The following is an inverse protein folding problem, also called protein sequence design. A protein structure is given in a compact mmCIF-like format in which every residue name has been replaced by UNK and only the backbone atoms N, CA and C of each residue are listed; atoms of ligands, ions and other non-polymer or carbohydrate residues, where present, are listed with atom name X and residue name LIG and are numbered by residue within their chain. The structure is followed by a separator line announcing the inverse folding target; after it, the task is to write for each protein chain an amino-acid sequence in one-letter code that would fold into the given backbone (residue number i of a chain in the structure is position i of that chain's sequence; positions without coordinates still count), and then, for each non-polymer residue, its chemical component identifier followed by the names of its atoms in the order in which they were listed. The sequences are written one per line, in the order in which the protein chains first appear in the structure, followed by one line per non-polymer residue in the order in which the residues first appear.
data_IF_870862387327
#
_entry.id   IF_870862387327
#
_cell.length_a   1.000
_cell.length_b   1.000
_cell.length_c   1.000
_cell.angle_alpha   90.00
_cell.angle_beta   90.00
_cell.angle_gamma   90.00
#
_symmetry.space_group_name_H-M   'P 1'
#
loop_
_entity.id
_entity.type
_entity.pdbx_description
1 polymer ?
#
# COMPACT_ATOMS: atom_id res chain seq x y z
N UNK A 1 1.87 15.93 23.46
CA UNK A 1 0.00 16.26 23.86
C UNK A 1 -0.76 16.07 22.60
N UNK A 2 -1.47 15.42 22.58
CA UNK A 2 -2.68 16.14 21.61
C UNK A 2 -2.92 16.71 19.76
N UNK A 3 -3.47 16.08 18.95
CA UNK A 3 -3.93 15.79 17.48
C UNK A 3 -3.36 16.25 16.18
N UNK A 4 -3.74 15.98 15.53
CA UNK A 4 -4.84 15.91 14.88
C UNK A 4 -4.89 14.40 14.07
N UNK A 5 -6.57 13.52 15.03
CA UNK A 5 -7.45 13.10 13.81
C UNK A 5 -8.66 13.86 13.80
N UNK A 6 -9.15 13.78 12.55
CA UNK A 6 -10.50 14.27 11.82
C UNK A 6 -11.12 14.25 10.73
N UNK A 7 -11.90 13.36 10.95
CA UNK A 7 -12.85 12.65 9.61
C UNK A 7 -13.86 11.98 10.50
N UNK A 8 -14.86 12.52 10.77
CA UNK A 8 -16.12 12.70 9.88
C UNK A 8 -17.05 13.33 10.50
N UNK A 9 -18.04 13.99 10.27
CA UNK A 9 -19.55 14.25 10.35
C UNK A 9 -20.43 15.36 9.43
N UNK A 10 -21.53 15.09 9.23
CA UNK A 10 -22.20 15.97 8.29
C UNK A 10 -23.64 16.45 8.85
N UNK A 11 -24.60 17.33 8.21
CA UNK A 11 -25.71 17.92 8.09
C UNK A 11 -25.63 18.61 6.98
N UNK A 12 -27.26 18.47 6.17
CA UNK A 12 -28.17 19.31 5.84
C UNK A 12 -28.70 20.71 6.44
N UNK A 13 -28.93 21.50 5.86
CA UNK A 13 -29.44 22.28 4.77
C UNK A 13 -29.88 23.70 4.58
N UNK A 14 -29.45 24.67 3.70
CA UNK A 14 -30.28 25.41 3.41
C UNK A 14 -29.90 25.84 1.80
N UNK A 15 -30.67 26.42 0.97
CA UNK A 15 -30.71 27.09 -0.10
C UNK A 15 -31.06 28.80 -0.28
N UNK A 16 -29.63 29.24 -0.96
CA UNK A 16 -30.04 30.43 -1.27
C UNK A 16 -29.33 30.35 -2.86
N UNK A 17 -30.12 30.52 -3.61
CA UNK A 17 -29.78 30.22 -5.35
C UNK A 17 -29.28 31.84 -5.37
N UNK A 18 -28.40 31.78 -6.67
CA UNK A 18 -28.20 33.06 -7.70
C UNK A 18 -27.57 32.07 -8.99
N UNK A 19 -28.40 32.59 -9.42
CA UNK A 19 -28.58 32.19 -11.12
C UNK A 19 -27.29 32.66 -11.94
N UNK A 20 -27.12 31.83 -12.91
CA UNK A 20 -26.43 31.62 -13.70
C UNK A 20 -25.95 32.38 -15.09
N UNK A 21 -24.57 32.50 -15.62
CA UNK A 21 -24.39 33.11 -16.98
C UNK A 21 -23.20 31.68 -17.11
N UNK A 22 -23.77 31.41 -18.43
CA UNK A 22 -22.62 30.69 -19.51
C UNK A 22 -21.96 31.23 -20.20
N UNK A 23 -21.21 30.93 -21.29
CA UNK A 23 -20.76 30.66 -22.65
C UNK A 23 -19.57 29.82 -22.61
N UNK A 24 -20.03 28.48 -23.24
CA UNK A 24 -19.45 28.13 -24.84
C UNK A 24 -17.87 27.47 -24.17
N UNK A 25 -17.51 26.64 -24.72
CA UNK A 25 -16.46 25.74 -25.11
C UNK A 25 -15.85 23.94 -24.73
N UNK A 26 -16.84 23.29 -25.40
CA UNK A 26 -16.47 21.95 -25.78
C UNK A 26 -15.39 21.95 -26.67
N UNK A 27 -14.22 21.09 -26.32
CA UNK A 27 -14.12 19.84 -27.19
C UNK A 27 -12.70 19.56 -26.67
N UNK A 28 -12.70 17.65 -26.40
CA UNK A 28 -11.61 17.15 -26.45
C UNK A 28 -10.90 17.05 -27.33
N UNK A 29 -9.60 16.58 -26.58
CA UNK A 29 -8.28 15.62 -27.19
C UNK A 29 -7.18 15.88 -26.54
N UNK A 30 -6.60 15.17 -26.24
CA UNK A 30 -6.31 13.84 -26.55
C UNK A 30 -5.11 12.84 -25.67
N UNK A 31 -5.32 11.43 -25.23
CA UNK A 31 -4.77 11.06 -24.58
C UNK A 31 -3.23 10.67 -25.30
N UNK A 32 -2.54 11.36 -26.01
CA UNK A 32 -1.20 10.82 -26.73
C UNK A 32 -0.15 11.61 -26.04
N UNK A 33 -0.34 12.75 -24.85
CA UNK A 33 1.00 13.04 -24.16
C UNK A 33 1.49 11.40 -22.91
N UNK A 34 0.60 11.06 -22.92
CA UNK A 34 0.58 10.54 -21.48
C UNK A 34 1.68 9.33 -22.24
N UNK A 35 2.14 8.60 -23.40
CA UNK A 35 2.98 7.82 -23.59
C UNK A 35 4.28 8.23 -23.67
N UNK A 36 4.87 9.79 -24.02
CA UNK A 36 6.37 9.91 -24.20
C UNK A 36 6.81 10.83 -22.90
N UNK A 37 6.70 10.38 -21.90
CA UNK A 37 7.08 10.63 -20.86
C UNK A 37 7.53 9.65 -20.13
N UNK A 38 7.33 8.34 -20.85
CA UNK A 38 7.66 7.15 -19.56
C UNK A 38 8.80 6.40 -20.72
N UNK A 39 9.24 6.92 -21.93
CA UNK A 39 10.51 6.61 -22.44
C UNK A 39 11.66 7.39 -21.82
N UNK A 40 11.07 8.45 -21.52
CA UNK A 40 12.25 9.77 -21.07
C UNK A 40 12.71 9.50 -19.36
N UNK A 41 12.58 8.29 -19.02
CA UNK A 41 13.33 8.50 -17.66
C UNK A 41 14.09 7.07 -17.77
N UNK A 42 15.06 6.95 -18.72
CA UNK A 42 16.49 5.98 -19.17
C UNK A 42 17.55 6.47 -19.32
N UNK A 43 17.69 7.26 -18.10
CA UNK A 43 19.51 7.42 -17.26
C UNK A 43 19.78 7.77 -16.19
N UNK A 44 19.18 6.06 -15.11
CA UNK A 44 19.74 6.02 -14.20
C UNK A 44 21.52 5.78 -14.32
N UNK A 45 22.27 6.42 -13.87
CA UNK A 45 23.58 5.86 -14.12
C UNK A 45 24.08 4.46 -13.56
N UNK A 46 24.87 3.92 -14.36
CA UNK A 46 25.27 2.44 -14.55
C UNK A 46 25.43 1.71 -13.13
N UNK A 47 24.72 1.14 -12.63
CA UNK A 47 25.04 0.12 -11.04
C UNK A 47 25.28 -1.45 -11.66
N UNK A 48 26.08 -2.03 -11.36
CA UNK A 48 27.07 -3.46 -11.55
C UNK A 48 25.79 -4.11 -10.98
N UNK A 49 24.08 -4.73 -11.11
CA UNK A 49 23.64 -5.48 -10.88
C UNK A 49 23.10 -6.27 -11.85
N UNK A 50 22.42 -7.50 -11.51
CA UNK A 50 21.16 -8.21 -12.66
C UNK A 50 20.05 -7.51 -12.50
N UNK A 51 18.75 -7.98 -13.78
CA UNK A 51 17.75 -7.37 -13.16
C UNK A 51 16.89 -7.50 -11.67
N UNK A 52 16.62 -7.27 -10.64
CA UNK A 52 16.02 -7.71 -9.71
C UNK A 52 14.47 -8.33 -10.35
N UNK A 53 14.30 -9.17 -9.32
CA UNK A 53 13.04 -10.42 -9.86
C UNK A 53 12.22 -10.06 -8.68
N UNK A 54 10.92 -10.52 -8.87
CA UNK A 54 9.72 -10.91 -8.02
C UNK A 54 10.46 -11.56 -7.02
N UNK A 55 10.12 -11.28 -5.87
CA UNK A 55 9.98 -12.15 -4.57
C UNK A 55 8.70 -12.70 -4.27
N UNK A 56 8.22 -14.60 -3.94
CA UNK A 56 6.88 -14.58 -4.19
C UNK A 56 6.50 -14.06 -2.82
N UNK A 57 5.18 -13.73 -2.23
CA UNK A 57 5.09 -12.70 -1.03
C UNK A 57 5.43 -13.87 0.35
N UNK A 58 5.48 -13.04 1.46
CA UNK A 58 5.38 -13.66 2.61
C UNK A 58 4.07 -14.09 2.81
N UNK A 59 3.33 -15.16 3.14
CA UNK A 59 1.78 -15.29 3.23
C UNK A 59 1.00 -15.20 4.96
N UNK A 60 0.47 -14.71 5.68
CA UNK A 60 0.00 -14.57 7.29
C UNK A 60 -0.72 -15.95 7.59
N UNK A 61 -0.40 -16.58 8.68
CA UNK A 61 -1.09 -17.54 8.74
C UNK A 61 -2.07 -16.64 9.86
N UNK A 62 -3.40 -17.17 9.40
CA UNK A 62 -4.63 -17.24 10.06
C UNK A 62 -4.85 -17.61 11.30
N UNK A 63 -5.18 -16.71 12.29
CA UNK A 63 -5.27 -16.90 13.91
C UNK A 63 -6.68 -15.97 14.32
N UNK A 64 -7.70 -16.60 15.43
CA UNK A 64 -8.29 -16.26 16.06
C UNK A 64 -8.13 -14.91 16.95
N UNK A 65 -7.25 -14.56 17.65
CA UNK A 65 -6.93 -13.81 18.28
C UNK A 65 -5.25 -13.16 18.12
N UNK A 66 -4.95 -11.59 17.97
CA UNK A 66 -3.66 -11.82 18.03
C UNK A 66 -2.89 -11.94 18.96
N UNK A 67 -1.43 -12.16 18.75
CA UNK A 67 -0.43 -12.46 19.80
C UNK A 67 -0.42 -11.33 20.86
N UNK A 68 -0.66 -11.67 22.05
CA UNK A 68 -0.34 -10.48 23.42
C UNK A 68 1.47 -10.77 23.77
N UNK A 69 1.72 -11.60 23.62
CA UNK A 69 3.39 -11.80 24.04
C UNK A 69 4.09 -10.65 23.78
N UNK A 70 5.29 -10.25 23.66
CA UNK A 70 6.27 -9.16 23.50
C UNK A 70 6.98 -9.48 22.06
N UNK A 71 7.55 -8.79 21.38
CA UNK A 71 8.24 -8.96 20.48
C UNK A 71 7.05 -9.02 19.00
N UNK A 72 6.31 -8.28 19.21
CA UNK A 72 5.25 -8.07 18.01
C UNK A 72 5.05 -6.42 17.70
N UNK A 73 5.05 -6.38 16.55
CA UNK A 73 4.24 -5.19 16.06
C UNK A 73 3.17 -5.29 14.80
N UNK A 74 2.11 -4.50 15.07
CA UNK A 74 0.67 -5.01 14.66
C UNK A 74 0.35 -3.78 13.32
N UNK A 75 -0.12 -4.03 12.61
CA UNK A 75 -0.41 -3.10 11.14
C UNK A 75 -1.95 -3.72 11.11
N UNK A 76 -2.79 -2.20 10.58
CA UNK A 76 -4.03 -2.42 9.94
C UNK A 76 -3.74 -3.34 8.82
N UNK A 77 -4.70 -4.57 8.68
CA UNK A 77 -4.86 -5.03 7.27
C UNK A 77 -5.41 -4.50 6.11
N UNK A 78 -4.83 -3.79 5.44
CA UNK A 78 -5.62 -3.37 4.31
C UNK A 78 -6.44 -3.90 3.26
N UNK A 79 -7.62 -3.98 3.21
CA UNK A 79 -8.22 -4.59 1.83
C UNK A 79 -8.08 -3.73 0.59
N UNK A 80 -6.90 -4.75 0.29
CA UNK A 80 -6.31 -4.10 -1.51
C UNK A 80 -5.57 -4.92 -2.05
N UNK A 81 -4.84 -4.85 -2.87
CA UNK A 81 -4.49 -6.03 -4.20
C UNK A 81 -2.82 -5.86 -3.83
N UNK A 82 -2.26 -7.30 -3.07
CA UNK A 82 -1.03 -7.41 -2.50
C UNK A 82 -0.31 -7.37 -4.38
N UNK A 83 0.94 -5.96 -3.80
CA UNK A 83 1.41 -5.52 -5.16
C UNK A 83 3.25 -5.61 -4.42
N UNK A 84 3.47 -5.83 -5.50
CA UNK A 84 5.37 -5.71 -5.28
C UNK A 84 5.99 -4.64 -5.94
N UNK A 85 6.72 -3.44 -5.91
CA UNK A 85 7.47 -2.82 -6.53
C UNK A 85 8.56 -3.20 -6.72
N UNK A 86 9.13 -3.17 -7.99
CA UNK A 86 10.46 -3.26 -8.46
C UNK A 86 11.25 -2.26 -9.17
N UNK A 87 12.21 -1.90 -8.36
CA UNK A 87 12.76 -0.28 -8.83
C UNK A 87 14.27 -0.91 -9.24
N UNK A 88 15.13 -0.94 -10.98
CA UNK A 88 16.11 -1.46 -11.28
C UNK A 88 16.69 -0.53 -12.11
N UNK A 89 17.63 -0.90 -13.14
CA UNK A 89 18.01 -0.37 -14.19
C UNK A 89 17.05 -0.49 -15.49
N UNK A 90 16.36 -1.17 -15.05
CA UNK A 90 15.03 -1.36 -16.40
C UNK A 90 13.82 -0.71 -15.94
N UNK A 91 14.08 0.30 -14.99
CA UNK A 91 12.87 1.17 -14.42
C UNK A 91 11.83 0.42 -13.46
N UNK A 92 10.86 0.87 -13.51
CA UNK A 92 10.04 0.87 -12.37
C UNK A 92 8.78 -0.34 -12.90
N UNK A 93 8.74 -2.03 -12.08
CA UNK A 93 7.69 -2.85 -12.08
C UNK A 93 6.37 -2.74 -11.17
N UNK A 94 5.66 -2.88 -11.20
CA UNK A 94 4.42 -3.55 -10.50
C UNK A 94 4.19 -5.13 -10.52
N UNK A 95 4.32 -5.49 -9.39
CA UNK A 95 3.47 -7.49 -9.97
C UNK A 95 2.67 -7.21 -9.02
N UNK A 96 1.59 -7.90 -9.21
CA UNK A 96 0.59 -8.68 -8.38
C UNK A 96 0.98 -9.73 -7.56
N UNK A 97 0.29 -10.26 -6.05
CA UNK A 97 0.42 -11.60 -5.38
C UNK A 97 1.19 -12.76 -6.12
N UNK A 98 0.38 -13.00 -7.36
CA UNK A 98 0.78 -14.07 -8.11
C UNK A 98 2.29 -13.83 -9.47
N UNK A 99 3.05 -12.74 -9.05
CA UNK A 99 4.13 -12.44 -9.93
C UNK A 99 3.77 -12.09 -11.70
N UNK A 100 2.11 -11.39 -11.95
CA UNK A 100 2.04 -10.89 -13.09
C UNK A 100 2.29 -9.30 -13.34
N UNK A 101 2.86 -8.96 -14.30
CA UNK A 101 3.27 -7.46 -14.40
C UNK A 101 2.18 -6.83 -14.82
N UNK A 102 1.72 -5.85 -13.80
CA UNK A 102 0.24 -4.68 -13.77
C UNK A 102 1.02 -3.37 -13.76
N UNK A 103 2.33 -3.32 -14.19
CA UNK A 103 2.58 -2.00 -14.37
C UNK A 103 2.14 -0.88 -15.50
N UNK A 104 1.50 -1.76 -16.41
CA UNK A 104 0.50 -0.67 -17.62
C UNK A 104 -0.94 0.39 -16.61
N UNK A 105 -1.35 -1.26 -15.80
CA UNK A 105 -2.33 -0.90 -14.80
C UNK A 105 -2.49 -0.10 -14.17
N UNK A 106 -1.53 -0.06 -13.46
CA UNK A 106 -1.09 1.07 -12.36
C UNK A 106 -0.02 1.90 -12.68
N UNK A 107 -0.17 2.54 -13.83
CA UNK A 107 0.65 3.54 -13.83
C UNK A 107 0.82 4.70 -13.51
N UNK A 108 -0.02 4.96 -12.32
CA UNK A 108 0.26 6.46 -11.84
C UNK A 108 1.05 5.85 -10.54
N UNK A 109 1.12 5.23 -9.82
CA UNK A 109 1.45 4.71 -8.74
C UNK A 109 2.87 4.43 -9.62
N UNK A 110 3.53 3.39 -10.69
CA UNK A 110 4.58 3.38 -11.40
C UNK A 110 4.95 4.62 -11.76
N UNK A 111 4.58 6.05 -11.89
CA UNK A 111 4.98 7.44 -12.47
C UNK A 111 5.17 7.81 -10.57
N UNK A 112 5.02 7.82 -10.15
CA UNK A 112 5.11 8.01 -8.79
C UNK A 112 6.15 7.26 -8.03
N UNK A 113 6.58 6.10 -7.98
CA UNK A 113 7.61 5.61 -7.78
C UNK A 113 9.32 5.91 -7.59
N UNK A 114 9.77 7.32 -8.27
CA UNK A 114 10.51 8.11 -8.35
C UNK A 114 11.22 8.12 -6.96
N UNK A 115 11.49 7.16 -5.84
CA UNK A 115 12.24 7.02 -5.18
C UNK A 115 13.39 7.33 -4.77
N UNK A 116 14.47 7.87 -4.34
CA UNK A 116 15.54 8.47 -3.81
C UNK A 116 16.13 7.05 -3.93
N UNK A 117 16.22 6.10 -4.23
CA UNK A 117 17.32 4.67 -4.37
C UNK A 117 17.63 4.61 -5.96
N UNK A 118 18.65 3.63 -6.37
CA UNK A 118 18.96 3.42 -7.44
C UNK A 118 18.47 1.61 -7.31
N UNK A 119 17.99 1.03 -7.06
CA UNK A 119 17.17 0.19 -6.92
C UNK A 119 16.04 -0.25 -5.44
N UNK A 120 15.37 -1.05 -5.68
CA UNK A 120 13.94 -1.19 -4.19
C UNK A 120 13.39 -2.32 -4.90
N UNK A 121 13.11 -3.47 -3.69
CA UNK A 121 11.64 -4.32 -3.84
C UNK A 121 11.12 -3.97 -2.83
N UNK A 122 9.89 -3.25 -2.56
CA UNK A 122 9.11 -2.64 -1.91
C UNK A 122 7.67 -3.59 -1.89
N UNK A 123 6.90 -4.32 -0.84
CA UNK A 123 6.33 -5.34 -0.93
C UNK A 123 5.06 -4.21 0.04
N UNK A 124 3.99 -4.14 -0.74
CA UNK A 124 2.75 -3.35 0.10
C UNK A 124 0.89 -4.04 -0.92
N UNK A 125 0.36 -3.00 -0.57
CA UNK A 125 -1.24 -3.24 -0.70
C UNK A 125 -1.75 -1.99 -1.90
N UNK A 126 -2.01 -2.17 -2.60
CA UNK A 126 -3.03 -1.31 -3.80
C UNK A 126 -4.21 -1.18 -3.09
N UNK A 127 -4.56 0.30 -2.87
CA UNK A 127 -6.01 0.03 -1.84
C UNK A 127 -6.79 1.33 -2.90
N UNK A 128 -8.21 1.51 -2.51
CA UNK A 128 -8.41 2.93 -3.25
C UNK A 128 -8.84 3.24 -1.45
N UNK A 129 -8.12 4.72 -1.33
CA UNK A 129 -8.70 5.62 -0.49
C UNK A 129 -10.01 5.91 0.17
N UNK A 130 -10.41 5.54 1.55
CA UNK A 130 -11.92 6.10 1.77
C UNK A 130 -12.94 4.84 1.34
N UNK A 131 -12.05 4.16 0.95
CA UNK A 131 -13.54 2.65 0.54
C UNK A 131 -13.13 1.70 1.52
N UNK A 132 -14.26 1.41 2.70
CA UNK A 132 -14.48 0.13 3.37
C UNK A 132 -14.35 -0.82 3.22
N UNK A 133 -13.76 -2.04 3.61
CA UNK A 133 -14.69 -3.15 4.36
C UNK A 133 -15.06 -4.31 3.35
N UNK A 134 -14.45 -4.90 2.52
CA UNK A 134 -15.04 -5.70 1.41
C UNK A 134 -13.33 -6.25 0.64
N UNK A 135 -13.46 -7.90 1.07
CA UNK A 135 -12.20 -8.31 0.20
C UNK A 135 -12.26 -8.55 -1.31
N UNK A 136 -13.71 -8.66 -1.54
CA UNK A 136 -14.39 -8.63 -2.80
C UNK A 136 -14.65 -6.85 -3.74
N UNK A 137 -13.84 -6.06 -2.74
CA UNK A 137 -14.06 -4.37 -3.20
C UNK A 137 -14.23 -4.25 -4.47
N UNK A 138 -15.41 -4.11 -5.49
CA UNK A 138 -15.86 -3.99 -6.51
C UNK A 138 -15.54 -2.22 -7.07
N UNK A 139 -15.23 -1.52 -5.85
CA UNK A 139 -14.91 0.02 -6.13
C UNK A 139 -13.25 -0.40 -6.58
N UNK A 140 -12.46 -1.35 -6.01
CA UNK A 140 -10.86 -1.30 -6.07
C UNK A 140 -10.77 -1.85 -7.87
N UNK A 141 -11.34 -2.81 -8.00
CA UNK A 141 -11.48 -3.23 -9.51
C UNK A 141 -11.78 -2.41 -10.60
N UNK A 142 -13.09 -1.77 -10.03
CA UNK A 142 -13.29 -0.57 -11.57
C UNK A 142 -12.32 0.80 -11.12
N UNK A 143 -11.52 0.75 -10.02
CA UNK A 143 -10.51 1.85 -10.03
C UNK A 143 -9.18 1.23 -10.83
N UNK A 144 -8.84 0.26 -11.00
CA UNK A 144 -8.05 -0.38 -11.58
C UNK A 144 -8.08 -0.43 -13.24
N UNK A 145 -9.16 -0.28 -13.79
CA UNK A 145 -9.89 -0.72 -14.83
C UNK A 145 -9.76 0.98 -15.36
N UNK A 146 -10.95 2.18 -14.71
CA UNK A 146 -11.60 2.58 -15.16
C UNK A 146 -11.25 3.97 -14.99
N UNK A 147 -10.54 3.97 -13.33
CA UNK A 147 -10.19 5.29 -12.54
C UNK A 147 -8.65 5.00 -11.76
N UNK A 148 -7.51 4.48 -12.61
CA UNK A 148 -6.49 4.77 -12.02
C UNK A 148 -5.82 5.26 -11.17
N UNK A 149 -6.29 6.61 -11.10
CA UNK A 149 -5.66 7.94 -10.88
C UNK A 149 -6.37 8.13 -9.03
N UNK A 150 -7.12 7.09 -8.59
CA UNK A 150 -7.98 6.94 -7.17
C UNK A 150 -6.71 5.79 -6.48
N UNK A 151 -6.18 5.11 -6.96
CA UNK A 151 -4.96 3.76 -7.02
C UNK A 151 -4.14 4.78 -5.72
N UNK A 152 -3.68 4.16 -4.79
CA UNK A 152 -2.62 4.57 -3.96
C UNK A 152 -2.14 2.85 -3.52
N UNK A 153 -0.17 3.08 -3.82
CA UNK A 153 0.00 1.78 -2.60
C UNK A 153 0.44 2.33 -1.62
N UNK A 154 0.41 1.12 -0.60
CA UNK A 154 0.19 1.68 0.69
C UNK A 154 2.03 0.44 0.77
N UNK A 155 3.11 0.77 1.14
CA UNK A 155 4.03 -0.14 1.45
C UNK A 155 4.13 -0.26 3.12
N UNK A 156 4.31 -1.52 3.19
CA UNK A 156 4.70 -2.41 4.17
C UNK A 156 5.79 -2.87 4.94
N UNK A 157 6.45 -3.19 3.50
CA UNK A 157 7.96 -3.76 3.81
C UNK A 157 8.84 -3.73 2.69
N UNK A 158 10.44 -3.71 2.50
CA UNK A 158 11.38 -3.36 1.86
C UNK A 158 12.46 -5.01 1.83
N UNK A 159 12.33 -5.24 0.76
CA UNK A 159 13.13 -6.48 0.98
C UNK A 159 14.59 -6.33 0.38
N UNK A 160 14.69 -5.09 -0.73
CA UNK A 160 16.33 -5.13 -1.25
C UNK A 160 16.35 -3.54 -1.35
N UNK A 161 17.45 -2.74 -1.35
CA UNK A 161 17.42 -1.22 -1.15
C UNK A 161 19.26 -1.17 -1.80
N UNK A 162 19.37 -1.05 -2.63
CA UNK A 162 20.90 -0.01 -3.89
C UNK A 162 21.68 -1.65 -3.56
N UNK A 163 21.12 -2.69 -3.57
CA UNK A 163 22.61 -3.75 -4.12
C UNK A 163 22.43 -4.42 -3.06
N UNK A 164 22.00 -4.27 -1.55
CA UNK A 164 21.44 -5.01 -0.30
C UNK A 164 20.44 -5.69 -0.48
N UNK A 165 20.67 -6.90 -0.41
CA UNK A 165 19.12 -7.95 0.47
C UNK A 165 19.00 -7.73 1.77
N UNK A 166 18.01 -6.83 2.18
CA UNK A 166 17.29 -6.86 3.31
C UNK A 166 16.33 -7.61 3.76
N UNK A 167 15.95 -8.53 2.92
CA UNK A 167 14.68 -9.71 3.67
C UNK A 167 15.55 -10.28 4.33
N UNK A 168 16.51 -10.80 4.70
CA UNK A 168 17.38 -11.38 5.73
C UNK A 168 17.46 -10.78 7.00
N UNK A 169 17.47 -9.33 6.88
CA UNK A 169 17.65 -8.53 8.38
C UNK A 169 15.86 -8.66 9.17
N UNK A 170 16.36 -8.31 10.58
CA UNK A 170 14.89 -7.85 11.39
C UNK A 170 14.09 -6.80 10.56
N UNK A 171 12.71 -7.51 11.25
CA UNK A 171 11.73 -6.52 10.48
C UNK A 171 11.46 -5.08 10.68
N UNK A 172 12.34 -4.99 12.17
CA UNK A 172 12.05 -3.37 12.22
C UNK A 172 12.91 -2.56 11.96
N UNK A 173 13.98 -3.56 11.06
CA UNK A 173 15.37 -2.57 10.66
C UNK A 173 15.26 -2.69 9.48
N UNK A 174 13.91 -3.43 8.59
CA UNK A 174 13.22 -3.45 7.12
C UNK A 174 12.22 -2.08 7.10
N UNK A 175 11.74 -2.12 8.19
CA UNK A 175 10.61 -1.28 8.97
C UNK A 175 11.46 0.14 8.61
N UNK A 176 12.64 0.33 9.56
CA UNK A 176 13.02 1.81 9.77
C UNK A 176 13.63 2.17 7.84
N UNK A 177 14.43 1.18 7.29
CA UNK A 177 14.47 1.91 6.21
C UNK A 177 13.87 2.20 5.19
N UNK A 178 12.59 1.20 5.26
CA UNK A 178 11.41 1.76 4.03
C UNK A 178 10.39 2.87 4.57
N UNK A 179 10.67 3.26 5.35
CA UNK A 179 10.10 4.71 6.53
C UNK A 179 10.96 6.16 5.69
N UNK A 180 12.57 5.83 5.85
CA UNK A 180 13.33 6.47 5.11
C UNK A 180 13.61 6.58 3.74
N UNK A 181 12.98 5.47 3.26
CA UNK A 181 12.89 5.18 1.99
C UNK A 181 11.66 6.54 1.30
N UNK A 182 10.38 6.19 1.79
CA UNK A 182 9.20 6.54 1.30
C UNK A 182 8.89 7.77 1.92
N UNK A 183 9.20 8.08 3.44
CA UNK A 183 8.87 9.20 4.21
C UNK A 183 7.04 9.04 4.51
N UNK A 184 6.64 10.27 5.19
CA UNK A 184 5.43 10.28 5.58
C UNK A 184 4.40 11.13 4.60
N UNK A 185 4.66 11.06 3.62
CA UNK A 185 3.55 11.87 2.71
C UNK A 185 2.56 11.56 2.51
N UNK A 186 1.58 12.00 1.93
CA UNK A 186 0.42 10.91 1.57
C UNK A 186 0.09 11.40 0.21
N UNK A 187 1.14 10.98 -0.28
CA UNK A 187 1.24 10.80 -2.24
C UNK A 187 0.70 9.58 -2.64
N UNK A 188 1.05 8.65 -3.33
CA UNK A 188 0.69 7.78 -4.79
C UNK A 188 1.10 6.38 -3.28
N UNK A 189 2.36 7.01 -3.44
CA UNK A 189 3.22 5.59 -2.43
C UNK A 189 3.44 6.34 -0.42
N UNK A 190 2.67 5.29 -0.15
CA UNK A 190 2.44 5.68 1.59
C UNK A 190 2.56 4.82 1.83
N UNK A 191 3.53 5.00 3.30
CA UNK A 191 3.88 3.92 4.62
C UNK A 191 2.68 3.48 5.20
N UNK A 192 3.04 1.99 5.58
CA UNK A 192 2.54 1.44 6.56
C UNK A 192 2.72 1.77 7.95
N UNK A 193 2.10 2.56 8.46
CA UNK A 193 2.24 2.49 9.76
C UNK A 193 2.18 1.32 10.72
N UNK A 194 2.93 0.81 11.36
CA UNK A 194 2.71 0.02 12.22
C UNK A 194 2.93 0.35 14.38
N UNK A 195 2.65 -0.50 15.12
CA UNK A 195 1.93 -0.15 16.37
C UNK A 195 2.42 -1.31 17.41
N UNK A 196 3.42 -0.66 18.74
CA UNK A 196 4.03 -1.27 19.33
C UNK A 196 3.14 -1.65 20.83
N UNK A 197 2.20 -1.14 20.66
CA UNK A 197 1.21 -1.13 21.96
C UNK A 197 0.43 -2.42 21.83
N UNK A 198 -0.30 -2.86 23.22
CA UNK A 198 -1.19 -4.22 23.10
C UNK A 198 -1.81 -4.07 21.78
N UNK A 199 -1.61 -5.04 20.93
CA UNK A 199 -2.17 -5.76 20.11
C UNK A 199 -4.05 -5.99 20.22
N UNK A 200 -4.41 -6.74 20.97
CA UNK A 200 -5.74 -6.19 21.64
C UNK A 200 -6.23 -4.95 21.94
N UNK A 201 -5.95 -3.38 22.36
CA UNK A 201 -5.81 -2.07 22.20
C UNK A 201 -6.13 -1.72 21.13
N UNK A 202 -5.22 -1.99 19.74
CA UNK A 202 -5.46 -1.51 18.72
C UNK A 202 -6.41 -2.98 17.97
N UNK A 203 -6.41 -3.80 18.16
CA UNK A 203 -7.37 -4.93 17.69
C UNK A 203 -8.85 -4.03 17.73
N UNK A 204 -8.91 -3.94 19.50
CA UNK A 204 -10.54 -3.22 19.36
C UNK A 204 -10.77 -1.33 19.02
N UNK A 205 -10.04 -0.80 18.96
CA UNK A 205 -9.56 0.36 18.14
C UNK A 205 -9.96 0.51 16.59
N UNK A 206 -9.36 -0.52 15.85
CA UNK A 206 -9.51 -0.88 14.29
C UNK A 206 -11.08 -0.78 14.37
N UNK A 207 -11.89 -2.17 15.26
CA UNK A 207 -13.07 -2.41 15.38
C UNK A 207 -13.77 -1.32 15.07
N UNK A 208 -13.78 -0.52 16.03
CA UNK A 208 -14.65 1.00 16.52
C UNK A 208 -14.65 1.78 14.54
N UNK A 209 -13.74 1.98 14.27
CA UNK A 209 -13.76 2.43 13.38
C UNK A 209 -13.90 1.52 11.74
N UNK A 210 -14.85 0.43 11.77
CA UNK A 210 -14.77 -0.54 11.00
C UNK A 210 -13.89 -1.27 9.82
N UNK A 211 -12.76 -1.49 10.49
CA UNK A 211 -11.48 -2.23 9.97
C UNK A 211 -11.80 -3.89 10.49
N UNK A 212 -12.04 -4.38 9.76
CA UNK A 212 -11.99 -5.86 9.67
C UNK A 212 -10.97 -6.63 10.74
N UNK A 213 -9.92 -6.53 10.20
CA UNK A 213 -8.49 -7.21 10.71
C UNK A 213 -7.19 -6.39 10.83
N UNK A 214 -6.26 -7.62 11.32
CA UNK A 214 -4.65 -6.71 11.53
C UNK A 214 -4.19 -7.90 11.06
N UNK A 215 -2.70 -7.22 11.25
CA UNK A 215 -1.41 -8.57 10.54
C UNK A 215 -0.35 -7.97 11.59
N UNK A 216 -0.45 -8.66 12.95
CA UNK A 216 0.48 -9.29 13.74
C UNK A 216 2.16 -9.59 13.16
N UNK A 217 3.14 -8.57 13.43
CA UNK A 217 4.57 -9.38 13.05
C UNK A 217 5.67 -9.32 14.02
N UNK A 218 6.52 -10.32 13.96
CA UNK A 218 7.47 -10.97 14.94
C UNK A 218 8.25 -9.48 14.64
N UNK A 219 8.84 -9.01 15.38
CA UNK A 219 10.21 -7.90 15.44
C UNK A 219 11.16 -8.36 14.88
N UNK A 220 11.84 -9.34 15.21
CA UNK A 220 12.79 -10.39 14.89
C UNK A 220 12.84 -10.94 13.69
N UNK A 221 11.83 -11.25 12.83
CA UNK A 221 11.48 -12.64 12.25
C UNK A 221 12.22 -11.71 10.48
N UNK A 222 12.76 -12.48 9.86
CA UNK A 222 13.28 -12.29 8.67
C UNK A 222 11.91 -12.52 7.53
N UNK A 223 12.42 -11.71 6.48
CA UNK A 223 11.17 -12.16 5.46
C UNK A 223 11.42 -13.66 4.90
N UNK A 224 10.35 -13.94 4.46
CA UNK A 224 10.50 -15.56 3.74
C UNK A 224 9.16 -15.60 3.11
N UNK A 225 9.34 -16.03 1.62
CA UNK A 225 8.39 -16.58 0.98
C UNK A 225 7.27 -17.71 1.00
N UNK A 226 6.13 -17.49 1.12
CA UNK A 226 5.28 -18.78 1.42
C UNK A 226 4.67 -18.81 2.70
N UNK A 227 3.94 -19.71 3.17
CA UNK A 227 3.53 -19.37 4.49
C UNK A 227 4.54 -19.40 5.85
N UNK A 228 3.96 -18.47 6.83
CA UNK A 228 4.69 -17.82 7.90
C UNK A 228 4.15 -17.74 8.92
N UNK A 229 4.60 -18.63 9.83
CA UNK A 229 4.26 -18.33 11.69
C UNK A 229 4.62 -16.86 11.99
N UNK A 230 5.44 -16.19 11.13
CA UNK A 230 6.04 -14.87 11.86
C UNK A 230 5.11 -13.47 11.53
N UNK A 231 4.06 -13.92 10.66
CA UNK A 231 3.08 -12.69 10.40
C UNK A 231 1.83 -13.49 10.61
N UNK A 232 1.13 -13.61 11.30
CA UNK A 232 -0.45 -13.58 11.80
C UNK A 232 -1.50 -12.65 11.18
N UNK A 233 -2.63 -13.10 10.84
CA UNK A 233 -3.74 -12.09 10.78
C UNK A 233 -4.73 -12.78 11.44
N UNK A 234 -5.70 -11.86 12.26
CA UNK A 234 -6.86 -11.76 13.22
C UNK A 234 -7.73 -11.34 12.47
N UNK A 235 -8.64 -11.70 12.17
CA UNK A 235 -10.01 -11.26 11.66
C UNK A 235 -10.75 -11.47 12.58
N UNK A 236 -12.10 -10.13 12.70
CA UNK A 236 -13.12 -9.62 13.07
C UNK A 236 -14.20 -11.02 12.93
N UNK A 237 -14.77 -11.60 13.05
CA UNK A 237 -16.23 -12.21 12.45
C UNK A 237 -17.45 -11.50 13.62
N UNK A 238 -18.73 -10.67 13.14
CA UNK A 238 -19.20 -10.85 13.72
C UNK A 238 -19.43 -12.22 13.92
N UNK A 239 -20.35 -12.28 15.22
CA UNK A 239 -21.16 -13.41 15.49
C UNK A 239 -22.31 -13.16 14.67
N UNK A 240 -22.94 -13.45 13.81
CA UNK A 240 -24.71 -13.76 12.98
C UNK A 240 -25.39 -14.17 14.14
N UNK A 241 -26.15 -12.85 14.58
CA UNK A 241 -27.20 -13.66 15.49
C UNK A 241 -28.07 -14.42 14.38
N UNK A 242 -28.09 -16.22 14.87
CA UNK A 242 -29.18 -16.63 14.74
C UNK A 242 -30.09 -17.24 15.36
#
# INVERSE_FOLDING_TARGET
MRRCLQWLGGGSAQAAGIQVGGMSGCLCRSAAAARSKVASLRKRAKVNGGRLEFIPPQIPTRVEEPPEDEGWVHEVNLDGYRTQIIIDKGGVRLYSNNGRDWTTKYWPIALAAELPCRAAIIDGEVIVPGEQGDPDCPALEAAIWNEPSRLVFVAFDILHLDGRNLASLPLLQRKQALWQLVGHDLGKIQYSEHFESSALAIFRAIEKVGLESIISKRVDSRYRSGPSNTWLRAKYFEEADF
#
